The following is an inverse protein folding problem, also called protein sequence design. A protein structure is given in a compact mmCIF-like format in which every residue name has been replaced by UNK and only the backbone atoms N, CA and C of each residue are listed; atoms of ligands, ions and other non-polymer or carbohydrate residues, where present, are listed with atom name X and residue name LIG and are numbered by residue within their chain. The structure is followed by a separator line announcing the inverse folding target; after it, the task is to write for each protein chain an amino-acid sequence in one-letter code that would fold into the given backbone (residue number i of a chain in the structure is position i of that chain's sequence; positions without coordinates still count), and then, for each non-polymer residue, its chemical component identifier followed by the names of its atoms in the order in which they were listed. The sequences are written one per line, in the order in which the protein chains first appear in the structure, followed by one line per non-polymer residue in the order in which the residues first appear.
data_IF_481660752322
#
_entry.id   IF_481660752322
#
_cell.length_a   1.000
_cell.length_b   1.000
_cell.length_c   1.000
_cell.angle_alpha   90.00
_cell.angle_beta   90.00
_cell.angle_gamma   90.00
#
_symmetry.space_group_name_H-M   'P 1'
#
loop_
_entity.id
_entity.type
_entity.pdbx_description
1 polymer ?
#
# COMPACT_ATOMS: atom_id res chain seq x y z
N UNK A 1 17.95 3.06 -15.64
CA UNK A 1 17.25 1.96 -15.15
C UNK A 1 16.84 2.56 -13.18
N UNK A 2 15.80 2.93 -13.50
CA UNK A 2 15.43 3.61 -11.91
C UNK A 2 15.10 2.17 -11.15
N UNK A 3 16.29 2.74 -9.55
CA UNK A 3 15.98 1.54 -8.69
C UNK A 3 15.06 2.20 -7.52
N UNK A 4 14.84 1.28 -6.74
CA UNK A 4 14.00 1.44 -5.32
C UNK A 4 15.65 2.27 -4.42
N UNK A 5 15.22 3.12 -3.86
CA UNK A 5 16.12 3.90 -3.10
C UNK A 5 16.44 3.53 -1.98
N UNK A 6 17.86 3.24 -1.71
CA UNK A 6 17.86 2.78 0.13
C UNK A 6 17.62 4.06 0.92
N UNK A 7 17.03 3.75 2.07
CA UNK A 7 15.92 4.20 3.12
C UNK A 7 16.69 3.76 4.40
N UNK A 8 16.76 5.30 5.12
CA UNK A 8 16.76 5.11 6.43
C UNK A 8 15.98 5.19 7.56
N UNK A 9 15.00 4.83 8.21
CA UNK A 9 13.76 5.17 8.71
C UNK A 9 14.00 4.45 10.14
N UNK A 10 13.39 5.69 10.92
CA UNK A 10 13.34 5.52 12.49
C UNK A 10 11.76 5.86 13.04
N UNK A 11 11.42 4.81 13.55
CA UNK A 11 10.12 5.30 14.50
C UNK A 11 10.42 5.40 15.90
N UNK A 12 9.58 6.05 16.56
CA UNK A 12 9.08 5.85 18.03
C UNK A 12 7.75 6.07 18.32
N UNK A 13 6.64 5.93 18.63
CA UNK A 13 5.67 5.35 19.08
C UNK A 13 5.67 5.79 20.68
N UNK A 14 4.32 6.16 21.09
CA UNK A 14 4.21 6.06 22.30
C UNK A 14 2.56 5.45 22.53
N UNK A 15 2.51 4.79 23.41
CA UNK A 15 1.16 4.03 23.64
C UNK A 15 0.84 4.41 24.89
N UNK A 16 -0.18 4.06 25.01
CA UNK A 16 -1.23 4.06 27.05
C UNK A 16 -1.04 2.54 27.18
N UNK A 17 -1.01 1.60 28.60
CA UNK A 17 -0.52 0.56 29.02
C UNK A 17 -1.18 -0.66 28.12
N UNK A 18 -2.84 0.02 27.97
CA UNK A 18 -3.49 -0.91 26.95
C UNK A 18 -3.85 -0.94 25.66
N UNK A 19 -2.29 -0.57 24.96
CA UNK A 19 -2.37 -0.56 23.57
C UNK A 19 -2.37 0.06 22.79
N UNK A 20 -2.64 1.43 22.96
CA UNK A 20 -3.66 2.21 22.50
C UNK A 20 -2.42 3.11 22.13
N UNK A 21 -2.47 3.51 20.66
CA UNK A 21 -1.25 4.89 20.20
C UNK A 21 -1.95 5.97 20.33
N UNK A 22 -0.69 6.84 20.88
CA UNK A 22 -0.92 8.44 20.94
C UNK A 22 -0.48 9.23 20.28
N UNK A 23 0.82 8.85 19.96
CA UNK A 23 1.89 9.97 19.07
C UNK A 23 2.82 9.20 18.56
N UNK A 24 3.33 9.28 17.52
CA UNK A 24 4.48 8.66 16.78
C UNK A 24 5.65 9.33 15.88
N UNK A 25 6.83 9.55 16.20
CA UNK A 25 7.81 10.31 15.64
C UNK A 25 8.17 9.14 14.33
N UNK A 26 8.32 10.15 13.55
CA UNK A 26 9.15 9.22 12.12
C UNK A 26 9.82 10.09 11.56
N UNK A 27 11.32 9.48 11.54
CA UNK A 27 12.39 10.33 10.59
C UNK A 27 12.84 9.25 9.42
N UNK A 28 12.99 10.17 8.21
CA UNK A 28 13.47 9.31 7.15
C UNK A 28 14.09 9.70 6.44
N UNK A 29 15.35 8.93 5.69
CA UNK A 29 16.21 9.57 4.76
C UNK A 29 16.35 8.44 4.02
N UNK A 30 16.05 9.45 2.41
CA UNK A 30 15.82 8.08 1.27
C UNK A 30 17.17 9.20 0.22
N UNK A 31 18.13 8.10 0.12
CA UNK A 31 18.82 8.52 -0.78
C UNK A 31 18.49 8.69 -3.01
N UNK A 32 18.17 9.65 -2.82
CA UNK A 32 18.16 9.78 -4.44
C UNK A 32 19.02 9.05 -5.49
N UNK A 33 20.25 8.88 -5.07
CA UNK A 33 21.44 8.88 -6.07
C UNK A 33 21.83 10.00 -6.72
N UNK A 34 22.84 9.82 -7.92
CA UNK A 34 23.00 10.68 -8.58
C UNK A 34 21.89 11.87 -8.98
N UNK A 35 20.80 12.07 -8.89
CA UNK A 35 19.68 12.84 -9.72
C UNK A 35 18.48 12.48 -8.17
N UNK A 36 17.87 13.96 -8.05
CA UNK A 36 16.99 13.92 -6.93
C UNK A 36 15.75 13.28 -7.60
N UNK A 37 15.21 13.83 -8.75
CA UNK A 37 14.08 13.46 -9.54
C UNK A 37 12.86 13.78 -8.93
N UNK A 38 11.82 12.75 -8.68
CA UNK A 38 10.68 12.55 -7.72
C UNK A 38 10.70 12.13 -6.66
N UNK A 39 12.18 11.51 -6.02
CA UNK A 39 12.43 11.02 -4.66
C UNK A 39 12.01 12.01 -3.63
N UNK A 40 11.29 13.46 -3.63
CA UNK A 40 10.72 14.19 -2.74
C UNK A 40 9.00 14.23 -2.29
N UNK A 41 8.94 13.93 -4.06
CA UNK A 41 7.42 13.52 -3.62
C UNK A 41 6.85 11.92 -2.88
N UNK A 42 8.28 10.90 -3.33
CA UNK A 42 8.26 9.58 -2.87
C UNK A 42 8.08 9.80 -1.23
N UNK A 43 9.30 10.61 -0.41
CA UNK A 43 9.44 10.83 0.95
C UNK A 43 8.39 11.42 1.50
N UNK A 44 7.58 12.58 0.95
CA UNK A 44 6.69 13.25 1.24
C UNK A 44 5.26 11.90 1.29
N UNK A 45 4.95 11.44 0.01
CA UNK A 45 3.62 10.38 0.18
C UNK A 45 4.36 9.30 1.24
N UNK A 46 5.34 9.10 1.85
CA UNK A 46 5.39 7.92 2.64
C UNK A 46 4.38 8.75 4.08
N UNK A 47 4.36 9.98 4.30
CA UNK A 47 3.91 10.87 5.31
C UNK A 47 2.50 10.62 5.53
N UNK A 48 1.86 10.47 4.37
CA UNK A 48 0.13 10.36 4.54
C UNK A 48 -0.20 8.94 4.82
N UNK A 49 1.02 7.67 4.44
CA UNK A 49 -0.11 6.26 4.11
C UNK A 49 0.12 5.90 5.44
N UNK A 50 0.68 6.14 6.76
CA UNK A 50 0.46 5.46 8.08
C UNK A 50 -1.33 5.81 8.52
N UNK A 51 -1.80 7.27 8.62
CA UNK A 51 -2.62 7.52 8.99
C UNK A 51 -4.25 6.89 8.32
N UNK A 52 -3.81 5.92 7.22
CA UNK A 52 -4.88 5.42 6.32
C UNK A 52 -5.19 4.25 6.69
N UNK A 53 -4.05 3.30 7.66
CA UNK A 53 -4.41 2.12 8.06
C UNK A 53 -4.60 2.26 9.89
N UNK A 54 -3.68 3.25 9.97
CA UNK A 54 -3.70 3.08 11.56
C UNK A 54 -4.77 4.67 12.39
N UNK A 55 -4.82 4.22 13.29
CA UNK A 55 -5.43 5.42 14.68
C UNK A 55 -4.41 5.92 14.58
N UNK A 56 -3.98 6.87 14.02
CA UNK A 56 -2.14 7.90 14.77
C UNK A 56 -3.15 9.45 15.35
N UNK A 57 -3.55 9.88 16.38
CA UNK A 57 -3.56 11.11 17.24
C UNK A 57 -2.81 12.15 16.65
N UNK A 58 -1.72 11.66 16.63
CA UNK A 58 -0.36 12.24 16.57
C UNK A 58 1.04 12.06 15.86
N UNK A 59 1.09 13.34 14.78
CA UNK A 59 2.07 12.16 13.74
C UNK A 59 3.27 13.14 13.49
N UNK A 60 4.22 13.23 13.94
CA UNK A 60 5.42 14.10 14.16
C UNK A 60 6.05 13.48 12.60
N UNK A 61 6.34 13.94 11.54
CA UNK A 61 7.28 12.92 10.37
C UNK A 61 8.26 14.23 10.14
N UNK A 62 9.66 13.80 9.79
CA UNK A 62 10.87 14.76 9.27
C UNK A 62 10.99 13.88 7.87
N UNK A 63 11.20 14.30 7.05
CA UNK A 63 11.80 13.39 5.94
C UNK A 63 12.51 14.14 5.14
N UNK A 64 13.93 13.67 4.91
CA UNK A 64 14.72 14.31 3.57
C UNK A 64 15.25 13.66 2.68
N UNK A 65 15.61 13.83 1.42
CA UNK A 65 16.43 12.97 0.67
C UNK A 65 17.79 13.99 0.33
N UNK A 66 18.57 12.90 0.42
CA UNK A 66 19.97 13.18 0.11
C UNK A 66 20.39 12.64 -1.61
N UNK A 67 21.51 13.38 -2.19
CA UNK A 67 22.49 12.77 -3.24
C UNK A 67 23.50 12.00 -2.90
N UNK A 68 23.48 11.08 -3.75
CA UNK A 68 24.67 10.15 -3.92
C UNK A 68 25.35 9.89 -4.78
N UNK A 69 26.70 9.36 -4.76
CA UNK A 69 26.94 8.60 -6.88
C UNK A 69 26.04 7.21 -6.57
N UNK A 70 25.23 6.78 -6.33
CA UNK A 70 24.16 5.53 -6.00
C UNK A 70 23.78 5.86 -7.59
N UNK A 71 23.09 4.40 -8.37
CA UNK A 71 22.29 4.84 -9.61
C UNK A 71 20.75 5.26 -8.77
N UNK A 72 20.36 6.28 -9.82
CA UNK A 72 19.29 6.93 -9.82
C UNK A 72 18.06 6.01 -9.10
N UNK A 73 17.70 6.58 -7.48
CA UNK A 73 16.10 6.19 -7.42
C UNK A 73 15.02 6.77 -7.52
N UNK A 74 13.85 6.20 -7.71
CA UNK A 74 12.74 6.97 -7.82
C UNK A 74 11.32 6.25 -7.53
N UNK A 75 10.35 6.66 -8.33
CA UNK A 75 9.06 5.70 -8.31
C UNK A 75 9.55 4.15 -8.79
N UNK A 76 8.91 3.25 -7.48
CA UNK A 76 9.07 1.81 -7.61
C UNK A 76 7.58 1.19 -7.40
N UNK A 77 7.60 0.26 -7.63
CA UNK A 77 6.19 -0.68 -7.45
C UNK A 77 5.90 -0.33 -5.91
N UNK A 78 4.56 0.30 -5.62
CA UNK A 78 4.19 0.47 -4.19
C UNK A 78 4.32 1.90 -3.69
N UNK A 79 5.24 2.83 -4.72
CA UNK A 79 5.31 4.05 -3.81
C UNK A 79 5.59 4.59 -2.72
N UNK A 80 6.25 3.83 -2.19
CA UNK A 80 6.46 4.06 -0.56
C UNK A 80 5.72 3.66 0.26
N UNK A 81 4.79 2.61 0.09
CA UNK A 81 3.65 1.95 1.07
C UNK A 81 4.32 0.62 1.56
N UNK A 82 5.55 -0.05 0.55
CA UNK A 82 5.69 -1.17 1.51
C UNK A 82 7.14 -0.27 2.67
N UNK A 83 7.69 0.42 2.51
CA UNK A 83 8.51 0.94 3.13
C UNK A 83 7.66 1.66 4.57
N UNK A 84 6.80 2.19 4.39
CA UNK A 84 5.84 2.78 5.23
C UNK A 84 4.93 1.51 6.02
N UNK A 85 4.38 0.79 5.33
CA UNK A 85 4.03 -0.56 6.02
C UNK A 85 5.32 -1.36 7.18
N UNK A 86 6.55 -1.44 6.23
CA UNK A 86 7.65 -1.92 7.10
C UNK A 86 8.00 -1.40 8.72
N UNK A 87 7.85 0.23 8.57
CA UNK A 87 7.84 1.29 9.35
C UNK A 87 6.99 0.88 10.35
N UNK A 88 5.64 0.97 10.14
CA UNK A 88 4.39 0.99 11.04
C UNK A 88 4.77 -0.32 11.67
N UNK A 89 4.43 -1.65 11.08
CA UNK A 89 4.41 -2.93 11.27
C UNK A 89 5.41 -3.14 12.57
N UNK A 90 6.52 -2.72 12.21
CA UNK A 90 8.23 -3.31 12.97
C UNK A 90 7.46 -2.22 14.42
N UNK A 91 7.04 -1.15 14.41
CA UNK A 91 6.89 -0.30 15.46
C UNK A 91 5.22 -1.19 16.44
N UNK A 92 4.60 -1.11 15.82
CA UNK A 92 3.03 -2.13 16.43
C UNK A 92 4.04 -3.13 17.22
N UNK A 93 4.60 -3.90 16.45
CA UNK A 93 5.10 -5.49 16.54
C UNK A 93 6.32 -5.22 18.32
N UNK A 94 7.24 -4.18 17.99
CA UNK A 94 8.08 -3.55 19.17
C UNK A 94 7.25 -3.23 20.38
N UNK A 95 5.88 -2.49 20.36
CA UNK A 95 4.99 -1.97 21.22
C UNK A 95 4.59 -3.27 21.84
N UNK A 96 3.69 -4.12 21.12
CA UNK A 96 3.54 -5.70 21.57
C UNK A 96 4.02 -6.47 22.69
N UNK A 97 5.34 -6.48 22.08
CA UNK A 97 6.52 -7.60 22.89
C UNK A 97 6.75 -6.93 24.02
N UNK A 98 6.89 -5.48 24.05
CA UNK A 98 7.17 -4.29 25.35
C UNK A 98 5.71 -4.41 26.26
N UNK A 99 4.76 -4.52 25.65
CA UNK A 99 3.27 -4.47 26.68
C UNK A 99 3.04 -5.80 27.25
N UNK A 100 3.59 -7.24 26.37
CA UNK A 100 3.02 -8.18 26.52
C UNK A 100 1.58 -8.53 25.77
N UNK A 101 1.45 -7.61 24.97
CA UNK A 101 0.31 -7.65 23.84
C UNK A 101 0.18 -8.64 23.01
N UNK A 102 -0.76 -9.31 22.36
CA UNK A 102 -0.84 -10.14 21.36
C UNK A 102 -0.25 -9.15 20.04
N UNK A 103 -0.06 -9.66 18.87
CA UNK A 103 0.26 -8.99 17.92
C UNK A 103 -0.87 -8.46 17.32
N UNK A 104 -1.52 -9.25 17.37
CA UNK A 104 -3.09 -9.31 16.85
C UNK A 104 -4.02 -8.11 17.57
N UNK A 105 -4.09 -8.40 18.86
CA UNK A 105 -4.59 -7.22 19.59
C UNK A 105 -4.10 -5.97 19.48
N UNK A 106 -3.03 -5.65 19.51
CA UNK A 106 -2.54 -4.59 19.15
C UNK A 106 -3.05 -3.77 18.12
N UNK A 107 -2.60 -4.48 16.68
CA UNK A 107 -3.07 -4.49 15.43
C UNK A 107 -4.90 -4.09 15.56
N UNK A 108 -5.46 -4.55 15.70
CA UNK A 108 -7.05 -4.63 15.94
C UNK A 108 -7.57 -3.34 16.71
N UNK A 109 -6.96 -2.67 17.88
CA UNK A 109 -6.98 -1.61 18.82
C UNK A 109 -6.33 -0.48 18.05
N UNK A 110 -5.38 -0.31 17.24
CA UNK A 110 -4.85 0.53 16.58
C UNK A 110 -5.06 0.68 15.07
N UNK A 111 -6.11 -0.13 14.63
CA UNK A 111 -6.58 -0.01 13.35
C UNK A 111 -7.58 1.19 12.72
N UNK A 112 -7.52 1.98 11.73
CA UNK A 112 -8.31 2.80 10.99
C UNK A 112 -9.91 1.87 11.03
N UNK A 113 -10.57 3.13 11.15
CA UNK A 113 -11.94 3.12 11.76
C UNK A 113 -13.05 3.47 10.36
N UNK A 114 -14.00 2.93 10.05
CA UNK A 114 -15.00 3.53 9.28
C UNK A 114 -15.61 4.71 9.72
N UNK A 115 -16.09 5.79 8.94
CA UNK A 115 -16.33 6.81 8.81
C UNK A 115 -14.95 7.71 9.92
N UNK A 116 -14.14 7.63 10.56
CA UNK A 116 -12.75 7.62 10.90
C UNK A 116 -11.75 8.86 9.77
N UNK A 117 -11.52 10.11 10.44
CA UNK A 117 -10.75 10.70 9.72
C UNK A 117 -9.02 10.58 9.10
N UNK A 118 -9.27 10.61 7.74
CA UNK A 118 -7.59 10.90 7.34
C UNK A 118 -7.17 12.12 7.86
N UNK A 119 -5.77 11.93 8.73
CA UNK A 119 -5.61 13.68 9.40
C UNK A 119 -4.57 13.91 8.91
N UNK A 120 -4.01 13.85 7.43
CA UNK A 120 -3.63 14.37 6.49
C UNK A 120 -4.20 15.01 5.58
N UNK A 121 -4.72 14.42 4.86
CA UNK A 121 -6.12 14.63 3.88
C UNK A 121 -7.12 14.94 4.34
N UNK A 122 -7.84 15.48 6.04
CA UNK A 122 -8.52 15.81 6.26
C UNK A 122 -10.09 15.36 5.45
N UNK A 123 -10.36 14.12 5.22
CA UNK A 123 -11.14 13.21 4.24
C UNK A 123 -11.96 12.21 5.42
N UNK A 124 -13.24 11.87 5.47
CA UNK A 124 -13.53 10.33 5.71
C UNK A 124 -12.73 9.46 5.31
N UNK A 125 -12.58 8.45 6.16
CA UNK A 125 -12.38 6.91 5.56
C UNK A 125 -13.13 6.36 5.15
N UNK A 126 -14.55 6.89 4.99
CA UNK A 126 -15.68 5.90 4.88
C UNK A 126 -15.49 4.60 5.25
N UNK A 127 -15.83 3.79 3.77
CA UNK A 127 -16.21 2.16 4.75
C UNK A 127 -14.72 1.46 4.63
N UNK A 128 -13.86 1.80 5.61
CA UNK A 128 -12.84 1.38 5.62
C UNK A 128 -12.75 -0.56 6.52
N UNK A 129 -13.19 -1.44 5.97
CA UNK A 129 -12.97 -2.52 6.45
C UNK A 129 -11.70 -4.15 6.54
N UNK A 130 -10.43 -3.02 7.06
CA UNK A 130 -9.50 -3.17 7.70
C UNK A 130 -9.58 -4.63 8.87
N UNK A 131 -10.11 -3.91 9.64
CA UNK A 131 -10.43 -4.43 11.11
C UNK A 131 -11.20 -5.69 11.15
N UNK A 132 -12.56 -5.90 9.76
CA UNK A 132 -13.13 -7.05 9.78
C UNK A 132 -12.61 -8.13 8.83
N UNK A 133 -11.61 -7.80 7.98
CA UNK A 133 -10.54 -8.54 6.94
C UNK A 133 -9.36 -8.97 7.84
N UNK A 134 -8.76 -8.00 9.48
CA UNK A 134 -8.11 -8.61 9.93
C UNK A 134 -8.50 -9.75 11.04
N UNK A 135 -10.22 -9.66 11.66
CA UNK A 135 -10.76 -10.60 12.19
C UNK A 135 -10.62 -11.88 11.59
N UNK A 136 -11.59 -11.63 10.29
CA UNK A 136 -11.98 -12.80 9.36
C UNK A 136 -10.44 -13.79 8.96
N UNK A 137 -9.53 -12.86 8.85
CA UNK A 137 -8.43 -13.32 8.43
C UNK A 137 -7.87 -14.39 9.60
N UNK A 138 -8.05 -14.01 10.31
CA UNK A 138 -6.93 -14.42 11.91
C UNK A 138 -7.94 -15.26 11.57
N UNK A 139 -9.20 -15.15 12.42
CA UNK A 139 -9.80 -16.63 11.98
C UNK A 139 -9.71 -17.81 11.11
N UNK A 140 -10.10 -17.81 9.78
CA UNK A 140 -10.08 -18.45 8.87
C UNK A 140 -8.59 -19.00 8.78
N UNK A 141 -7.56 -18.13 9.30
CA UNK A 141 -6.21 -18.61 9.63
C UNK A 141 -5.54 -19.76 10.31
N UNK A 142 -6.64 -19.81 11.45
CA UNK A 142 -6.24 -20.27 12.85
C UNK A 142 -5.19 -19.59 13.67
N UNK A 143 -5.27 -18.64 13.43
CA UNK A 143 -3.97 -17.44 14.71
C UNK A 143 -3.55 -18.24 15.84
N UNK A 144 -4.81 -18.80 16.64
CA UNK A 144 -3.91 -19.10 18.30
C UNK A 144 -4.08 -20.33 18.26
N UNK A 145 -4.64 -21.37 16.91
CA UNK A 145 -3.92 -22.30 17.16
C UNK A 145 -2.58 -23.14 16.30
N UNK A 146 -2.50 -22.06 15.24
CA UNK A 146 -0.72 -22.16 15.01
C UNK A 146 -0.18 -21.88 15.94
N UNK A 147 -0.08 -20.22 16.80
CA UNK A 147 0.77 -20.00 17.90
C UNK A 147 1.33 -21.22 19.13
N UNK A 148 -0.38 -21.71 19.32
CA UNK A 148 -0.32 -23.18 20.22
C UNK A 148 0.98 -23.68 19.64
N UNK A 149 0.47 -24.42 18.69
CA UNK A 149 1.47 -25.01 17.81
C UNK A 149 3.08 -25.04 17.40
N UNK A 150 3.66 -23.69 17.08
CA UNK A 150 4.82 -23.17 16.91
C UNK A 150 5.29 -23.04 18.70
N UNK A 151 4.70 -22.56 19.59
CA UNK A 151 4.65 -22.48 20.93
C UNK A 151 5.54 -24.16 21.49
N UNK A 152 4.79 -24.98 20.97
CA UNK A 152 5.19 -26.69 21.34
C UNK A 152 6.39 -27.20 20.38
N UNK A 153 6.51 -26.70 19.40
CA UNK A 153 7.45 -27.34 18.47
C UNK A 153 8.85 -26.24 18.91
N UNK A 154 8.63 -25.13 19.29
CA UNK A 154 9.91 -24.00 19.56
C UNK A 154 10.57 -25.06 21.27
N UNK A 155 9.56 -25.35 21.99
CA UNK A 155 9.35 -26.06 22.98
C UNK A 155 10.51 -27.07 22.94
N UNK A 156 10.44 -27.85 21.92
CA UNK A 156 10.98 -29.56 21.32
C UNK A 156 12.08 -29.18 20.13
N UNK A 157 12.72 -27.58 20.24
CA UNK A 157 13.48 -27.75 19.17
C UNK A 157 14.12 -26.94 19.14
N UNK A 158 15.79 -26.49 19.45
CA UNK A 158 16.75 -25.84 19.67
C UNK A 158 17.09 -25.29 18.33
N UNK A 159 17.28 -26.10 17.02
CA UNK A 159 17.92 -25.31 15.51
C UNK A 159 16.58 -24.64 15.06
N UNK A 160 15.36 -24.96 14.92
CA UNK A 160 14.67 -24.60 13.79
C UNK A 160 13.66 -23.79 15.28
N UNK A 161 12.74 -22.69 14.22
CA UNK A 161 12.13 -21.25 15.35
C UNK A 161 10.75 -22.08 14.14
N UNK A 162 9.75 -22.11 14.71
CA UNK A 162 8.45 -21.63 13.76
C UNK A 162 7.98 -20.07 14.03
N UNK A 163 6.66 -19.81 13.32
CA UNK A 163 6.44 -18.54 14.16
C UNK A 163 5.32 -18.04 12.51
N UNK A 164 4.09 -17.57 13.57
CA UNK A 164 3.30 -17.01 12.66
C UNK A 164 3.29 -15.52 12.99
N UNK A 165 3.03 -14.54 11.57
CA UNK A 165 3.06 -13.11 12.01
C UNK A 165 1.58 -12.47 11.23
N UNK A 166 2.03 -10.84 11.14
CA UNK A 166 0.83 -10.23 10.83
C UNK A 166 1.12 -9.17 10.24
N UNK A 167 1.02 -8.83 9.30
CA UNK A 167 1.11 -7.32 8.23
C UNK A 167 0.26 -6.52 7.50
N UNK A 168 -0.24 -5.35 7.89
CA UNK A 168 -0.64 -4.45 7.18
C UNK A 168 -0.08 -3.69 6.22
N UNK A 169 -0.61 -3.25 5.41
CA UNK A 169 -0.63 -2.39 4.17
C UNK A 169 -1.67 -1.49 3.66
N UNK A 170 -1.11 -0.71 2.95
CA UNK A 170 -2.30 0.41 2.06
C UNK A 170 -1.52 0.85 1.47
N UNK A 171 -2.17 1.20 -0.12
CA UNK A 171 -1.52 1.92 -1.32
C UNK A 171 -3.02 2.96 -1.54
N UNK A 172 -2.62 4.06 -1.56
CA UNK A 172 -3.79 4.79 -1.91
C UNK A 172 -3.70 4.71 -4.13
N UNK A 173 -4.85 4.70 -4.73
CA UNK A 173 -4.86 4.67 -5.84
C UNK A 173 -5.15 5.81 -6.45
N UNK A 174 -5.02 7.29 -5.72
CA UNK A 174 -5.57 8.31 -6.76
C UNK A 174 -4.43 9.19 -6.25
N UNK A 175 -4.64 10.43 -6.68
CA UNK A 175 -4.25 11.68 -6.62
C UNK A 175 -5.40 12.78 -5.82
N UNK A 176 -6.14 12.34 -5.85
CA UNK A 176 -7.26 13.11 -5.16
C UNK A 176 -7.00 13.28 -3.08
N UNK A 177 -7.11 14.33 -2.71
CA UNK A 177 -7.71 15.37 -3.30
C UNK A 177 -6.87 16.72 -4.27
N UNK A 178 -5.44 16.19 -4.10
CA UNK A 178 -4.35 16.96 -4.38
C UNK A 178 -5.12 18.08 -6.29
N UNK A 179 -5.46 16.61 -7.19
CA UNK A 179 -6.07 17.36 -8.16
C UNK A 179 -6.92 15.98 -8.14
N UNK A 180 -7.92 15.87 -9.70
CA UNK A 180 -9.03 14.79 -10.07
C UNK A 180 -8.01 14.06 -11.05
N UNK A 181 -8.38 12.95 -10.53
CA UNK A 181 -7.85 11.94 -11.53
C UNK A 181 -8.75 11.81 -12.52
N UNK A 182 -8.63 11.82 -13.79
CA UNK A 182 -9.63 11.02 -14.79
C UNK A 182 -8.66 10.70 -15.91
N UNK A 183 -9.37 9.01 -16.56
CA UNK A 183 -8.84 8.60 -17.83
C UNK A 183 -9.46 8.50 -18.48
N UNK A 184 -9.04 8.73 -19.90
CA UNK A 184 -10.16 8.30 -21.40
C UNK A 184 -9.79 7.42 -21.96
N UNK A 185 -10.91 6.45 -22.59
CA UNK A 185 -10.57 5.79 -23.64
C UNK A 185 -11.65 5.80 -24.77
N UNK A 186 -11.32 5.41 -25.78
CA UNK A 186 -12.21 5.02 -26.67
C UNK A 186 -12.11 3.42 -27.28
N UNK A 187 -13.36 3.39 -27.61
CA UNK A 187 -13.40 2.18 -28.30
C UNK A 187 -14.30 2.48 -29.98
N UNK A 188 -14.00 1.57 -30.79
CA UNK A 188 -14.65 1.43 -32.28
C UNK A 188 -14.55 0.24 -32.32
N UNK A 189 -16.03 0.52 -33.17
CA UNK A 189 -16.20 -0.62 -33.50
C UNK A 189 -15.89 -1.63 -35.18
N UNK A 190 -14.86 -2.13 -35.44
CA UNK A 190 -14.21 -3.06 -36.80
C UNK A 190 -15.46 -3.40 -38.11
N UNK A 191 -15.43 -2.67 -38.94
CA UNK A 191 -16.31 -3.86 -39.84
C UNK A 191 -16.50 -5.64 -39.90
N UNK A 192 -15.78 -6.30 -39.37
CA UNK A 192 -15.87 -7.48 -39.31
C UNK A 192 -16.97 -8.09 -38.03
N UNK A 193 -16.99 -7.34 -36.84
CA UNK A 193 -17.80 -6.99 -35.82
C UNK A 193 -16.99 -7.18 -34.82
N UNK A 194 -15.46 -7.26 -34.98
CA UNK A 194 -14.70 -6.77 -34.17
C UNK A 194 -14.47 -5.46 -33.03
N UNK A 195 -14.55 -4.96 -32.26
CA UNK A 195 -13.53 -3.72 -31.43
C UNK A 195 -11.96 -3.33 -30.75
N UNK A 196 -12.14 -2.18 -31.32
CA UNK A 196 -10.89 -1.61 -30.76
C UNK A 196 -11.07 -0.79 -29.86
N UNK A 197 -10.23 -1.42 -28.31
CA UNK A 197 -10.24 -0.61 -28.01
C UNK A 197 -9.08 0.19 -27.43
N UNK A 198 -8.51 1.45 -26.83
CA UNK A 198 -7.73 2.30 -26.47
C UNK A 198 -7.63 3.19 -25.75
N UNK A 199 -6.66 2.25 -24.62
CA UNK A 199 -6.63 3.02 -22.92
C UNK A 199 -4.95 3.73 -22.88
N UNK A 200 -5.12 4.44 -22.23
CA UNK A 200 -3.49 4.52 -21.60
C UNK A 200 -3.67 4.00 -19.99
N UNK A 201 -2.61 2.13 -20.09
CA UNK A 201 -3.25 1.94 -18.74
C UNK A 201 -1.90 1.47 -18.50
N UNK A 202 -1.60 1.16 -17.13
CA UNK A 202 -0.46 0.51 -16.92
C UNK A 202 -0.34 -0.68 -16.31
N UNK A 203 -0.05 -1.79 -16.39
CA UNK A 203 -0.20 -2.88 -16.11
C UNK A 203 1.08 -3.48 -15.25
N UNK A 204 0.90 -2.77 -13.96
CA UNK A 204 2.08 -3.51 -12.92
C UNK A 204 2.08 -5.10 -12.50
N UNK A 205 1.19 -5.65 -13.64
CA UNK A 205 1.12 -7.33 -13.34
C UNK A 205 -0.12 -7.54 -11.96
N UNK A 206 -0.89 -6.33 -12.32
CA UNK A 206 -2.39 -6.70 -11.73
C UNK A 206 -3.45 -7.48 -12.63
N UNK A 207 -3.06 -7.00 -13.60
CA UNK A 207 -3.58 -7.62 -15.05
C UNK A 207 -4.99 -6.56 -15.62
N UNK A 208 -4.21 -5.35 -15.26
CA UNK A 208 -5.27 -4.05 -15.86
C UNK A 208 -5.73 -4.39 -17.32
N UNK A 209 -5.58 -4.68 -17.73
CA UNK A 209 -5.36 -4.67 -19.28
C UNK A 209 -6.57 -5.89 -19.37
N UNK A 210 -6.66 -6.81 -19.11
CA UNK A 210 -7.53 -7.95 -18.99
C UNK A 210 -8.53 -7.54 -18.09
N UNK A 211 -8.72 -7.06 -16.85
CA UNK A 211 -9.74 -5.86 -16.24
C UNK A 211 -10.39 -5.11 -16.91
N UNK A 212 -10.23 -4.59 -17.89
CA UNK A 212 -10.34 -3.44 -18.45
C UNK A 212 -11.58 -4.11 -20.10
N UNK A 213 -10.57 -5.06 -20.47
CA UNK A 213 -11.25 -5.80 -21.67
C UNK A 213 -12.35 -6.30 -21.36
N UNK A 214 -12.49 -7.28 -20.08
CA UNK A 214 -14.00 -8.22 -19.11
C UNK A 214 -15.06 -6.94 -19.06
N UNK A 215 -14.25 -5.49 -18.54
CA UNK A 215 -15.22 -4.57 -18.14
C UNK A 215 -16.08 -3.67 -19.34
N UNK A 216 -15.28 -3.80 -20.43
CA UNK A 216 -16.14 -3.21 -21.90
C UNK A 216 -16.53 -4.43 -21.92
N UNK A 217 -16.17 -5.78 -22.63
CA UNK A 217 -17.12 -6.58 -22.60
C UNK A 217 -18.46 -6.64 -22.32
N UNK A 218 -18.28 -6.74 -20.75
CA UNK A 218 -19.78 -6.38 -19.87
C UNK A 218 -20.54 -5.21 -20.23
N UNK A 219 -20.03 -4.64 -20.45
CA UNK A 219 -20.82 -3.34 -21.05
C UNK A 219 -21.28 -3.49 -22.42
N UNK A 220 -20.25 -3.66 -23.13
CA UNK A 220 -20.66 -3.71 -24.96
C UNK A 220 -21.71 -4.86 -24.83
N UNK A 221 -21.71 -5.98 -24.07
CA UNK A 221 -22.29 -7.30 -24.16
C UNK A 221 -22.11 -7.95 -25.34
N UNK A 222 -20.56 -8.02 -25.40
CA UNK A 222 -19.88 -8.99 -26.84
C UNK A 222 -18.72 -9.96 -25.87
N UNK A 223 -18.33 -10.81 -26.50
CA UNK A 223 -17.37 -11.86 -26.29
C UNK A 223 -15.89 -11.12 -26.02
N UNK A 224 -15.28 -11.06 -24.64
CA UNK A 224 -14.22 -10.64 -24.75
C UNK A 224 -12.70 -10.74 -26.07
N UNK A 225 -13.24 -11.76 -26.68
CA UNK A 225 -12.38 -12.54 -27.61
C UNK A 225 -11.92 -11.31 -28.54
N UNK A 226 -13.44 -10.71 -29.09
CA UNK A 226 -13.53 -9.55 -30.12
C UNK A 226 -13.28 -8.74 -30.03
N UNK A 227 -12.72 -7.99 -28.58
CA UNK A 227 -12.02 -6.92 -28.05
C UNK A 227 -9.87 -6.97 -27.84
N UNK A 228 -10.19 -5.80 -29.41
CA UNK A 228 -8.27 -5.96 -28.98
C UNK A 228 -8.36 -4.31 -28.18
N UNK A 229 -6.87 -4.66 -27.63
CA UNK A 229 -6.59 -3.51 -26.78
C UNK A 229 -4.93 -3.38 -26.80
N UNK A 230 -5.32 -1.63 -27.52
CA UNK A 230 -4.08 -1.16 -27.46
C UNK A 230 -3.74 -0.19 -25.76
N UNK A 231 -2.56 -0.51 -25.37
CA UNK A 231 -2.27 0.34 -24.32
C UNK A 231 -0.99 1.09 -24.80
N UNK A 232 -1.24 2.11 -23.72
CA UNK A 232 0.32 2.94 -23.78
C UNK A 232 0.82 3.40 -25.06
N UNK A 233 0.05 3.45 -26.33
CA UNK A 233 0.64 4.00 -27.56
C UNK A 233 0.41 5.57 -28.10
N UNK A 234 1.28 6.35 -27.54
CA UNK A 234 0.81 7.71 -27.77
C UNK A 234 0.66 8.46 -28.90
N UNK A 235 0.53 7.28 -30.49
CA UNK A 235 -0.41 7.70 -31.60
C UNK A 235 -1.68 7.25 -31.27
N UNK A 236 -2.47 6.64 -30.65
CA UNK A 236 -4.02 6.42 -30.80
C UNK A 236 -4.68 6.11 -29.65
N UNK A 237 -3.40 6.37 -28.37
CA UNK A 237 -4.25 6.20 -26.74
C UNK A 237 -4.21 7.35 -26.34
N UNK A 238 -5.65 8.06 -25.75
CA UNK A 238 -5.76 9.50 -25.23
C UNK A 238 -4.96 9.64 -23.94
N UNK A 239 -4.53 10.49 -23.33
CA UNK A 239 -3.78 11.04 -22.49
C UNK A 239 -4.85 10.77 -20.91
N UNK A 240 -3.47 10.60 -20.42
CA UNK A 240 -4.07 9.60 -18.97
C UNK A 240 -2.69 10.25 -17.87
N UNK A 241 -3.23 10.41 -16.92
CA UNK A 241 -1.94 11.06 -15.88
C UNK A 241 -0.93 10.01 -15.31
N UNK A 242 -1.29 8.69 -15.39
CA UNK A 242 -1.10 7.24 -15.37
C UNK A 242 -0.83 7.39 -13.20
N UNK A 243 -0.48 6.14 -12.91
CA UNK A 243 -0.14 5.84 -11.70
C UNK A 243 0.80 4.49 -11.87
#
# INVERSE_FOLDING_TARGET
TIVRGAMRMSARGYYTPDGEMKEIYCDVTLDAGAYIGNAGDYVRALAGKPTRCNRIPYMHYHGQVISSNSPVSGAFRSWSAAEEALMMERQLDAAAEKLGMDRLAIRLKNVARSGEEDKKLHLSLEDIRIGDAITLGSEKFGWDKLKAEDAAFNASQQRYRRGVGIGIGGHGNTYFPRFNDYGEGSISLNADGSMQANFTLHDHGCGTVTAMRMIAAEVLKVPEDKIYMTEGDTAVTPIDYGC
#
